data_IF_954533890866
#
_entry.id   IF_954533890866
#
_cell.length_a   1.000
_cell.length_b   1.000
_cell.length_c   1.000
_cell.angle_alpha   90.00
_cell.angle_beta   90.00
_cell.angle_gamma   90.00
#
_symmetry.space_group_name_H-M   'P 1'
#
loop_
_entity.id
_entity.type
_entity.pdbx_description
1 polymer ?
#
# COMPACT_ATOMS: atom_id res chain seq x y z
N UNK A 1 8.80 -20.12 10.00
CA UNK A 1 7.46 -19.79 9.86
C UNK A 1 7.02 -21.19 9.67
N UNK A 2 6.65 -22.09 10.72
CA UNK A 2 5.72 -23.07 10.20
C UNK A 2 4.20 -22.70 9.89
N UNK A 3 3.29 -21.67 10.04
CA UNK A 3 2.11 -21.11 10.23
C UNK A 3 2.14 -20.50 8.69
N UNK A 4 1.14 -21.16 7.66
CA UNK A 4 1.15 -19.85 6.40
C UNK A 4 0.93 -18.70 6.91
N UNK A 5 1.57 -17.54 6.34
CA UNK A 5 1.56 -16.13 6.30
C UNK A 5 1.58 -15.33 5.18
N UNK A 6 1.27 -14.09 5.12
CA UNK A 6 1.05 -13.33 4.63
C UNK A 6 1.10 -11.77 4.59
N UNK A 7 2.06 -11.15 3.97
CA UNK A 7 2.10 -9.57 4.28
C UNK A 7 1.34 -8.64 2.85
N UNK A 8 0.79 -7.62 3.83
CA UNK A 8 -0.03 -6.89 2.51
C UNK A 8 0.39 -5.26 2.84
N UNK A 9 1.33 -4.65 1.67
CA UNK A 9 2.02 -3.25 1.83
C UNK A 9 1.62 -2.52 1.85
N UNK A 10 1.04 -1.28 1.94
CA UNK A 10 -0.06 0.00 1.61
C UNK A 10 1.07 1.46 1.68
N UNK A 11 1.05 1.88 0.19
CA UNK A 11 1.86 2.73 0.43
C UNK A 11 1.41 3.48 -1.14
N UNK A 12 1.33 4.74 -1.32
CA UNK A 12 1.09 5.44 -2.73
C UNK A 12 1.94 5.11 -3.37
N UNK A 13 3.36 4.79 -3.25
CA UNK A 13 4.52 4.25 -4.20
C UNK A 13 4.07 2.64 -5.04
N UNK A 14 3.27 2.12 -4.40
CA UNK A 14 2.91 0.93 -4.78
C UNK A 14 1.96 1.11 -6.40
N UNK A 15 1.68 2.37 -6.64
CA UNK A 15 0.44 2.91 -7.83
C UNK A 15 1.15 3.81 -8.29
N UNK A 16 2.16 4.65 -7.96
CA UNK A 16 3.35 4.94 -8.87
C UNK A 16 4.25 3.94 -9.65
N UNK A 17 4.32 4.12 -10.95
CA UNK A 17 4.97 3.28 -12.20
C UNK A 17 6.05 3.39 -11.70
N UNK A 18 6.83 5.07 -11.43
CA UNK A 18 8.51 4.82 -11.45
C UNK A 18 8.73 4.53 -9.43
N UNK A 19 7.50 4.65 -8.52
CA UNK A 19 7.97 4.08 -7.33
C UNK A 19 7.81 3.14 -6.68
N UNK A 20 7.68 2.30 -7.84
CA UNK A 20 7.35 0.30 -7.37
C UNK A 20 8.49 0.00 -6.60
N UNK A 21 9.44 0.41 -6.94
CA UNK A 21 10.71 -0.29 -6.14
C UNK A 21 10.98 0.47 -4.93
N UNK A 22 10.77 1.57 -4.63
CA UNK A 22 10.47 1.77 -3.26
C UNK A 22 9.25 1.24 -2.65
N UNK A 23 8.05 0.68 -2.95
CA UNK A 23 7.40 0.42 -2.33
C UNK A 23 7.89 -0.91 -2.25
N UNK A 24 8.42 -1.55 -2.62
CA UNK A 24 9.16 -3.36 -2.19
C UNK A 24 10.12 -2.84 -1.34
N UNK A 25 11.26 -1.63 -1.49
CA UNK A 25 11.79 -1.41 -0.20
C UNK A 25 11.51 -1.55 1.06
N UNK A 26 9.99 -1.22 0.98
CA UNK A 26 9.53 -0.67 2.79
C UNK A 26 9.38 -2.52 2.95
N UNK A 27 8.95 -3.57 2.21
CA UNK A 27 8.63 -4.87 2.70
C UNK A 27 10.22 -5.49 2.89
N UNK A 28 11.21 -5.07 2.16
CA UNK A 28 12.90 -5.75 2.19
C UNK A 28 13.17 -5.07 3.87
N UNK A 29 12.93 -3.89 3.56
CA UNK A 29 13.38 -3.17 5.59
C UNK A 29 12.17 -3.78 6.39
N UNK A 30 11.15 -3.71 6.10
CA UNK A 30 10.26 -4.63 7.33
C UNK A 30 10.80 -6.21 8.00
N UNK A 31 11.48 -6.76 6.83
CA UNK A 31 11.47 -8.17 6.68
C UNK A 31 12.72 -8.66 7.37
N UNK A 32 13.83 -7.28 7.08
CA UNK A 32 15.80 -6.99 7.88
C UNK A 32 15.11 -6.80 9.39
N UNK A 33 13.95 -6.61 9.26
CA UNK A 33 14.51 -5.43 10.79
C UNK A 33 13.28 -6.39 11.76
N UNK A 34 12.39 -7.08 11.04
CA UNK A 34 11.39 -7.91 11.96
C UNK A 34 11.91 -9.72 11.84
N UNK A 35 12.80 -10.06 11.07
CA UNK A 35 13.12 -11.28 11.12
C UNK A 35 12.05 -12.04 10.43
N UNK A 36 10.93 -11.85 10.08
CA UNK A 36 9.74 -12.78 9.60
C UNK A 36 9.51 -12.51 8.52
N UNK A 37 9.77 -13.46 7.36
CA UNK A 37 9.27 -13.67 5.81
C UNK A 37 8.01 -14.42 6.08
N UNK A 38 7.07 -13.56 5.24
CA UNK A 38 5.58 -13.61 4.59
C UNK A 38 6.03 -14.55 3.55
N UNK A 39 5.04 -15.90 3.06
CA UNK A 39 4.68 -16.40 2.28
C UNK A 39 4.16 -16.28 1.24
N UNK A 40 3.57 -15.00 1.17
CA UNK A 40 3.49 -14.05 -0.08
C UNK A 40 3.01 -12.41 0.64
N UNK A 41 3.27 -11.58 -0.02
CA UNK A 41 3.28 -10.69 -0.65
C UNK A 41 2.54 -9.93 -1.13
N UNK A 42 1.62 -8.74 -0.55
CA UNK A 42 1.18 -7.71 -2.15
C UNK A 42 1.25 -6.41 -1.43
N UNK A 43 1.72 -5.72 -2.63
CA UNK A 43 2.02 -4.39 -2.72
C UNK A 43 0.44 -3.65 -3.32
N UNK A 44 0.18 -2.47 -2.30
CA UNK A 44 -1.26 -2.26 -2.50
C UNK A 44 -1.03 -0.26 -2.70
N UNK A 45 -1.95 0.59 -3.24
CA UNK A 45 -1.82 1.59 -3.17
C UNK A 45 -2.41 2.90 -2.12
N UNK A 46 -3.87 1.82 -1.84
CA UNK A 46 -4.74 1.99 -0.43
C UNK A 46 -5.62 3.17 -1.38
N UNK A 47 -5.90 3.81 0.00
CA UNK A 47 -7.15 4.99 -0.53
C UNK A 47 -6.64 6.52 0.43
N UNK A 48 -6.84 7.72 -0.15
CA UNK A 48 -6.93 9.01 0.24
C UNK A 48 -8.12 9.33 0.16
N UNK A 49 -8.65 9.59 1.36
CA UNK A 49 -9.89 9.83 1.75
C UNK A 49 -9.82 11.18 2.69
N UNK A 50 -9.79 12.29 1.60
CA UNK A 50 -9.95 13.59 1.82
C UNK A 50 -10.86 13.63 2.96
N UNK A 51 -12.04 13.44 2.44
CA UNK A 51 -13.15 13.94 3.26
C UNK A 51 -13.29 13.50 5.05
N UNK A 52 -12.33 12.48 5.30
CA UNK A 52 -12.20 11.98 6.53
C UNK A 52 -10.96 12.57 7.30
N UNK A 53 -10.04 13.28 6.55
CA UNK A 53 -8.92 13.61 6.97
C UNK A 53 -8.99 15.57 7.83
N UNK A 54 -8.11 15.02 8.91
CA UNK A 54 -8.28 16.25 9.95
C UNK A 54 -7.01 17.15 9.31
N UNK A 55 -7.03 18.29 10.06
CA UNK A 55 -5.64 19.51 9.73
C UNK A 55 -4.13 18.72 9.29
N UNK A 56 -3.95 17.88 10.33
CA UNK A 56 -2.57 17.35 10.17
C UNK A 56 -2.55 16.07 8.86
N UNK A 57 -3.40 15.78 8.74
CA UNK A 57 -3.68 14.64 7.31
C UNK A 57 -3.44 15.16 6.00
N UNK A 58 -4.42 16.98 6.13
CA UNK A 58 -4.66 17.33 4.96
C UNK A 58 -3.15 17.80 4.70
N UNK A 59 -2.07 18.31 5.96
CA UNK A 59 -0.16 18.86 5.45
C UNK A 59 0.15 17.65 5.00
N UNK A 60 -0.12 16.12 5.50
CA UNK A 60 0.40 15.37 4.49
C UNK A 60 -0.08 15.21 3.49
N UNK A 61 -0.80 15.14 2.89
CA UNK A 61 -1.66 15.15 1.27
C UNK A 61 -0.64 16.99 0.97
N UNK A 62 -1.16 17.75 1.26
CA UNK A 62 -0.46 18.69 0.42
C UNK A 62 0.90 18.92 0.03
N UNK A 63 2.16 18.46 1.35
CA UNK A 63 2.96 17.85 1.04
C UNK A 63 3.08 17.12 0.15
N UNK A 64 2.50 15.87 -0.17
CA UNK A 64 2.58 14.52 -1.06
C UNK A 64 2.56 15.08 -2.39
N UNK A 65 1.14 16.28 -2.78
CA UNK A 65 1.00 16.97 -3.65
C UNK A 65 1.61 17.90 -4.50
N UNK A 66 2.15 18.30 -3.26
CA UNK A 66 3.20 19.21 -3.80
C UNK A 66 4.73 18.67 -4.21
N UNK A 67 5.07 17.38 -3.69
CA UNK A 67 5.87 16.60 -4.48
C UNK A 67 5.92 16.06 -5.87
N UNK A 68 4.72 15.76 -6.17
CA UNK A 68 4.11 15.24 -7.14
C UNK A 68 3.70 16.44 -8.20
N UNK A 69 4.06 17.29 -9.10
CA UNK A 69 3.57 18.51 -10.01
C UNK A 69 3.10 17.91 -10.94
N UNK A 70 1.93 18.05 -10.66
CA UNK A 70 0.65 17.34 -11.93
C UNK A 70 -0.46 16.66 -11.44
N UNK A 71 -0.62 16.66 -9.51
CA UNK A 71 -1.78 15.81 -9.07
C UNK A 71 -2.99 16.52 -9.10
N UNK A 72 -3.94 15.51 -8.92
CA UNK A 72 -4.89 15.98 -9.26
C UNK A 72 -5.89 16.84 -8.23
N UNK A 73 -6.82 18.08 -8.06
CA UNK A 73 -7.16 18.87 -7.23
C UNK A 73 -7.78 18.07 -5.64
N UNK A 74 -7.41 18.10 -4.57
CA UNK A 74 -7.39 17.62 -3.63
C UNK A 74 -9.24 17.31 -3.22
N UNK A 75 -10.12 17.38 -3.77
CA UNK A 75 -11.49 18.07 -3.40
C UNK A 75 -12.40 16.38 -3.66
N UNK A 76 -11.65 15.64 -3.89
CA UNK A 76 -12.19 14.48 -3.76
C UNK A 76 -11.80 12.84 -2.97
N UNK A 77 -12.00 12.11 -2.50
CA UNK A 77 -11.62 10.71 -2.57
C UNK A 77 -11.03 10.19 -3.26
N UNK A 78 -9.70 9.59 -3.32
CA UNK A 78 -9.24 8.79 -4.31
C UNK A 78 -8.75 7.25 -3.96
N UNK A 79 -9.48 6.49 -4.89
CA UNK A 79 -9.03 4.95 -4.41
C UNK A 79 -8.13 4.44 -5.01
N UNK A 80 -7.11 4.28 -4.82
CA UNK A 80 -5.67 3.47 -5.07
C UNK A 80 -6.16 1.97 -5.28
N UNK A 81 -6.65 1.31 -4.40
CA UNK A 81 -6.69 -0.05 -4.11
C UNK A 81 -7.39 -0.76 -5.07
N UNK A 82 -6.55 -1.54 -5.80
CA UNK A 82 -7.58 -2.81 -6.38
C UNK A 82 -7.87 -4.05 -5.94
N UNK A 83 -9.32 -3.91 -5.65
CA UNK A 83 -10.33 -4.99 -4.82
C UNK A 83 -10.43 -6.24 -5.69
N UNK A 84 -9.94 -6.16 -6.86
CA UNK A 84 -10.08 -7.28 -7.39
C UNK A 84 -8.45 -8.22 -7.22
N UNK A 85 -7.67 -7.29 -7.40
CA UNK A 85 -6.32 -8.09 -7.31
C UNK A 85 -5.94 -8.49 -5.81
N UNK A 86 -6.34 -7.51 -4.60
CA UNK A 86 -6.91 -7.88 -3.09
C UNK A 86 -7.67 -9.01 -3.00
N UNK A 87 -8.64 -9.66 -3.76
CA UNK A 87 -9.83 -10.20 -3.44
C UNK A 87 -9.39 -11.83 -4.38
N UNK A 88 -8.41 -11.51 -5.21
CA UNK A 88 -7.45 -12.39 -5.60
C UNK A 88 -6.52 -13.43 -4.82
N UNK A 89 -6.17 -11.97 -4.18
CA UNK A 89 -4.29 -12.73 -3.46
C UNK A 89 -4.83 -12.98 -2.29
N UNK A 90 -6.33 -12.82 -1.76
CA UNK A 90 -6.61 -13.46 -0.22
C UNK A 90 -6.73 -14.93 -0.53
N UNK A 91 -7.83 -14.92 -1.87
CA UNK A 91 -8.42 -16.28 -2.30
C UNK A 91 -6.94 -17.12 -2.37
N UNK A 92 -6.01 -16.64 -2.85
CA UNK A 92 -4.59 -17.53 -3.08
C UNK A 92 -4.24 -17.66 -2.04
N UNK A 93 -4.23 -17.05 -0.86
CA UNK A 93 -3.63 -16.80 0.36
C UNK A 93 -4.29 -18.33 1.17
N UNK A 94 -5.70 -18.70 1.33
CA UNK A 94 -6.55 -19.26 1.75
C UNK A 94 -6.22 -20.80 1.66
N UNK A 95 -6.11 -20.75 0.00
CA UNK A 95 -5.63 -22.03 -0.62
C UNK A 95 -4.45 -23.00 0.36
N UNK A 96 -3.10 -21.52 0.24
CA UNK A 96 -2.22 -22.29 1.20
C UNK A 96 -2.15 -22.46 2.80
N UNK A 97 -3.82 -22.04 2.74
CA UNK A 97 -4.10 -22.54 4.66
C UNK A 97 -4.76 -24.02 4.86
N UNK A 98 -5.06 -24.13 3.73
CA UNK A 98 -6.00 -25.39 4.22
C UNK A 98 -4.94 -26.60 3.70
#
# INVERSE_FOLDING_TARGET
NSKPSALISVSLSAVLEDEKTEAQKYVDHFVSVVGWRPRMTLLLGGALRFTEYDYFQEQVVKFIVMKRSGAPSPERDHEFTDWNTLADFVDRFLETAG
#
